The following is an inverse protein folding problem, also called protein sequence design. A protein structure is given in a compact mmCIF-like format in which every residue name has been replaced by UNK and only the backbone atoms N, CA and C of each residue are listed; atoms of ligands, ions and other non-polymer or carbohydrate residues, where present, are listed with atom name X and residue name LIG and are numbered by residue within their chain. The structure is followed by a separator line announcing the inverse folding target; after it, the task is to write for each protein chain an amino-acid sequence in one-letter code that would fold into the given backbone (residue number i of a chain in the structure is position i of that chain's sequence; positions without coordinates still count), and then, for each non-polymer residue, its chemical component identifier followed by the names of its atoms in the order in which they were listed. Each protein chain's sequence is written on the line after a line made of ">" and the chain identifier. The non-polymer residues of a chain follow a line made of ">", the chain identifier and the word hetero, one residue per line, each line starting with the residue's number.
data_IF_816856007157
#
_entry.id   IF_816856007157
#
_cell.length_a   1.000
_cell.length_b   1.000
_cell.length_c   1.000
_cell.angle_alpha   90.00
_cell.angle_beta   90.00
_cell.angle_gamma   90.00
#
_symmetry.space_group_name_H-M   'P 1'
#
loop_
_entity.id
_entity.type
_entity.pdbx_description
1 polymer ?
#
# COMPACT_ATOMS: atom_id res chain seq x y z
N UNK A 1 -10.02 -5.61 -15.82
CA UNK A 1 -8.85 -6.04 -15.57
C UNK A 1 -7.58 -5.40 -15.73
N UNK A 2 -6.65 -5.13 -15.23
CA UNK A 2 -5.40 -4.59 -15.90
C UNK A 2 -4.70 -5.29 -16.89
N UNK A 3 -4.26 -4.55 -17.49
CA UNK A 3 -3.37 -4.81 -19.37
C UNK A 3 -2.23 -5.44 -18.70
N UNK A 4 -1.52 -6.25 -19.31
CA UNK A 4 -0.43 -6.78 -18.73
C UNK A 4 0.75 -6.04 -19.14
N UNK A 5 0.65 -5.06 -20.16
CA UNK A 5 1.41 -3.71 -20.59
C UNK A 5 1.64 -2.79 -18.85
N UNK A 6 0.42 -2.68 -18.66
CA UNK A 6 0.34 -1.75 -17.13
C UNK A 6 0.65 -2.38 -16.14
N UNK A 7 0.36 -3.51 -16.29
CA UNK A 7 0.43 -4.41 -14.83
C UNK A 7 2.11 -4.85 -14.42
N UNK A 8 3.18 -4.59 -15.72
CA UNK A 8 4.51 -4.75 -16.23
C UNK A 8 5.22 -3.51 -15.14
N UNK A 9 4.06 -2.63 -15.98
CA UNK A 9 5.26 -0.99 -15.35
C UNK A 9 5.24 -1.08 -14.24
N UNK A 10 3.39 -1.19 -13.32
CA UNK A 10 3.70 -1.50 -11.61
C UNK A 10 4.35 -2.27 -11.22
N UNK A 11 5.31 -3.29 -11.62
CA UNK A 11 5.70 -4.06 -10.81
C UNK A 11 7.24 -3.34 -10.86
N UNK A 12 7.62 -3.10 -12.25
CA UNK A 12 9.07 -2.33 -12.36
C UNK A 12 9.15 -1.19 -11.61
N UNK A 13 7.86 -0.53 -11.34
CA UNK A 13 7.82 1.10 -10.41
C UNK A 13 7.68 1.14 -9.12
N UNK A 14 6.63 -0.08 -8.72
CA UNK A 14 6.14 -0.22 -7.44
C UNK A 14 6.28 -1.33 -6.69
N UNK A 15 6.89 -2.52 -7.49
CA UNK A 15 6.53 -4.18 -6.54
C UNK A 15 8.39 -3.81 -6.37
N UNK A 16 9.02 -3.23 -5.08
CA UNK A 16 9.93 -2.76 -5.03
C UNK A 16 9.46 -1.98 -3.61
N UNK A 17 10.38 -1.84 -2.63
CA UNK A 17 10.37 -0.42 -1.99
C UNK A 17 10.29 0.89 -2.30
N UNK A 18 8.99 1.07 -2.14
CA UNK A 18 8.99 2.70 -2.58
C UNK A 18 8.00 3.36 -2.08
N UNK A 19 8.23 4.52 -1.84
CA UNK A 19 7.45 5.98 -1.28
C UNK A 19 6.17 6.41 -2.37
N UNK A 20 4.96 6.21 -1.60
CA UNK A 20 3.57 6.65 -1.90
C UNK A 20 3.18 7.57 -1.21
N UNK A 21 2.33 8.63 -1.66
CA UNK A 21 1.81 9.60 -0.59
C UNK A 21 -0.12 8.75 -0.38
N UNK A 22 -0.48 8.25 0.61
CA UNK A 22 -1.77 7.80 0.92
C UNK A 22 -2.79 8.83 1.26
N UNK A 23 -3.74 8.73 0.90
CA UNK A 23 -4.83 9.93 1.23
C UNK A 23 -5.87 9.31 1.92
N UNK A 24 -6.16 9.78 3.32
CA UNK A 24 -7.34 8.91 4.02
C UNK A 24 -8.28 10.45 4.41
N UNK A 25 -9.49 9.97 4.98
CA UNK A 25 -10.53 10.56 5.01
C UNK A 25 -10.67 10.84 7.02
N UNK A 26 -10.85 12.13 7.38
CA UNK A 26 -10.80 12.11 8.88
C UNK A 26 -11.80 12.91 9.05
N UNK A 27 -12.70 13.10 9.59
CA UNK A 27 -14.07 13.31 9.81
C UNK A 27 -14.46 14.49 8.96
N UNK A 28 -14.21 13.72 7.56
CA UNK A 28 -14.77 14.56 6.22
C UNK A 28 -13.99 15.06 5.61
N UNK A 29 -12.69 15.11 6.62
CA UNK A 29 -11.64 16.11 5.85
C UNK A 29 -10.51 14.87 5.52
N UNK A 30 -9.42 15.58 4.14
CA UNK A 30 -8.82 14.74 4.02
C UNK A 30 -7.58 14.76 4.36
N UNK A 31 -6.79 13.66 4.79
CA UNK A 31 -5.24 14.01 5.33
C UNK A 31 -4.36 12.86 4.19
N UNK A 32 -3.35 13.09 4.61
CA UNK A 32 -2.39 12.72 3.31
C UNK A 32 -1.06 12.90 4.38
N UNK A 33 -0.02 11.53 4.08
CA UNK A 33 1.20 11.43 4.37
C UNK A 33 1.88 10.80 3.04
N UNK A 34 3.58 10.12 3.25
CA UNK A 34 4.23 9.35 2.87
C UNK A 34 4.41 8.16 3.83
N UNK A 35 4.09 6.90 2.84
CA UNK A 35 4.63 5.78 3.21
C UNK A 35 5.53 4.90 2.67
N UNK A 36 6.29 3.93 2.92
CA UNK A 36 6.66 3.15 2.21
C UNK A 36 5.91 1.78 1.88
N UNK A 37 5.83 1.75 0.56
CA UNK A 37 4.40 0.46 0.08
C UNK A 37 5.12 -0.42 -0.99
N UNK A 38 4.87 -1.35 -0.94
CA UNK A 38 5.74 -2.50 -2.25
C UNK A 38 3.75 -3.16 -2.70
N UNK A 39 4.01 -2.97 -3.97
CA UNK A 39 2.96 -3.13 -4.94
C UNK A 39 2.79 -4.58 -5.00
N UNK A 40 1.51 -5.50 -5.26
CA UNK A 40 1.96 -6.76 -5.99
C UNK A 40 0.39 -7.09 -6.18
N UNK A 41 -0.07 -7.26 -7.09
CA UNK A 41 -1.11 -8.09 -7.63
C UNK A 41 -2.33 -7.12 -7.66
N UNK A 42 -2.17 -5.68 -8.21
CA UNK A 42 -3.78 -4.81 -7.67
C UNK A 42 -3.37 -4.42 -6.36
N UNK A 43 -2.44 -4.50 -5.64
CA UNK A 43 -2.91 -3.84 -4.17
C UNK A 43 -1.05 -3.18 -3.65
N UNK A 44 -1.00 -2.56 -2.86
CA UNK A 44 -0.35 -1.67 -1.75
C UNK A 44 -0.43 -2.62 -0.74
N UNK A 45 0.98 -2.95 -0.34
CA UNK A 45 1.37 -3.85 1.26
C UNK A 45 1.92 -2.57 1.72
N UNK A 46 1.24 -1.90 3.12
CA UNK A 46 2.45 -1.05 4.26
C UNK A 46 2.58 -2.01 4.92
N UNK A 47 3.76 -1.47 5.97
CA UNK A 47 3.56 -2.57 7.47
C UNK A 47 3.85 -1.07 7.88
N UNK A 48 2.78 -0.82 9.05
CA UNK A 48 2.13 0.37 9.88
C UNK A 48 1.84 0.28 11.24
N UNK A 49 1.48 0.94 12.29
CA UNK A 49 0.82 0.77 13.43
C UNK A 49 -0.42 0.69 13.56
N UNK A 50 -0.69 -0.22 14.12
CA UNK A 50 -2.28 -0.26 14.71
C UNK A 50 -2.83 1.19 15.28
N UNK A 51 -2.26 1.79 16.07
CA UNK A 51 -2.91 2.52 16.93
C UNK A 51 -2.26 3.98 16.81
N UNK A 52 -2.10 4.42 15.09
CA UNK A 52 -1.64 5.37 14.45
C UNK A 52 -2.56 6.41 14.19
N UNK A 53 -2.61 7.75 13.97
CA UNK A 53 -3.83 8.06 13.24
C UNK A 53 -4.91 7.48 12.02
N UNK A 54 -3.55 7.11 11.07
CA UNK A 54 -4.10 6.86 9.75
C UNK A 54 -5.02 5.71 10.13
N UNK A 55 -4.84 4.74 10.87
CA UNK A 55 -5.15 3.35 11.84
C UNK A 55 -6.90 4.03 11.89
N UNK A 56 -6.88 5.13 12.33
CA UNK A 56 -7.80 5.29 13.37
C UNK A 56 -8.75 5.87 11.83
N UNK A 57 -8.70 6.63 11.45
CA UNK A 57 -9.29 6.68 10.24
C UNK A 57 -9.71 6.34 9.23
N UNK A 58 -8.78 5.09 9.08
CA UNK A 58 -8.79 4.18 7.79
C UNK A 58 -10.34 3.08 8.81
N UNK A 59 -10.30 2.80 9.79
CA UNK A 59 -11.53 2.51 10.33
C UNK A 59 -12.82 2.70 10.27
N UNK A 60 -12.55 4.22 10.66
CA UNK A 60 -13.67 5.21 10.22
C UNK A 60 -14.24 5.33 8.60
N UNK A 61 -13.87 5.31 8.00
CA UNK A 61 -13.81 5.34 6.81
C UNK A 61 -12.39 4.62 5.76
N UNK A 62 -12.92 3.62 5.04
CA UNK A 62 -12.11 2.66 4.49
C UNK A 62 -11.52 3.52 3.12
N UNK A 63 -11.96 4.42 2.45
CA UNK A 63 -11.92 4.53 1.23
C UNK A 63 -10.44 5.56 1.10
N UNK A 64 -9.45 5.63 0.82
CA UNK A 64 -8.22 5.94 0.07
C UNK A 64 -7.84 6.36 -1.26
N UNK A 65 -7.29 7.09 -1.31
CA UNK A 65 -6.19 7.56 -2.77
C UNK A 65 -5.31 7.39 -2.53
N UNK A 66 -4.02 6.80 -3.71
CA UNK A 66 -2.88 6.75 -3.50
C UNK A 66 -2.20 7.59 -4.47
N UNK A 67 -1.03 8.34 -4.55
CA UNK A 67 -0.47 9.51 -5.36
C UNK A 67 1.12 8.49 -5.32
N UNK A 68 1.49 8.43 -6.51
CA UNK A 68 2.99 8.04 -6.53
C UNK A 68 3.66 8.64 -8.02
N UNK A 69 4.89 7.95 -8.03
CA UNK A 69 5.45 8.36 -9.53
C UNK A 69 4.72 8.36 -10.56
N UNK A 70 4.24 9.61 -11.11
CA UNK A 70 3.63 9.47 -12.81
C UNK A 70 1.61 8.44 -12.65
N UNK A 71 1.62 8.28 -11.17
CA UNK A 71 0.51 7.30 -10.98
C UNK A 71 -0.64 8.06 -10.00
N UNK A 72 -1.72 7.96 -10.25
CA UNK A 72 -3.03 7.97 -9.00
C UNK A 72 -3.60 6.92 -9.29
N UNK A 73 -4.72 6.77 -7.83
CA UNK A 73 -5.44 5.16 -7.95
C UNK A 73 -5.93 5.68 -6.66
N UNK A 74 -7.61 5.29 -6.60
CA UNK A 74 -8.45 5.06 -5.48
C UNK A 74 -8.43 3.56 -5.32
N UNK A 75 -8.85 3.39 -4.09
CA UNK A 75 -9.15 2.20 -3.72
C UNK A 75 -9.10 2.17 -1.90
N UNK A 76 -9.55 0.69 -1.82
CA UNK A 76 -10.17 0.86 0.16
C UNK A 76 -8.65 -0.03 0.61
N UNK A 77 -8.68 0.70 1.96
CA UNK A 77 -7.51 -0.16 2.67
C UNK A 77 -8.14 -0.71 3.80
N UNK A 78 -7.55 -1.40 4.82
CA UNK A 78 -7.56 -2.86 5.36
C UNK A 78 -6.68 -3.08 6.31
N UNK A 79 -6.86 -2.94 7.55
CA UNK A 79 -5.76 -4.19 8.19
C UNK A 79 -5.83 -5.38 8.31
N UNK A 80 -5.23 -6.36 7.71
CA UNK A 80 -5.38 -7.51 7.78
C UNK A 80 -4.14 -8.56 9.02
N UNK A 81 -4.00 -7.68 9.94
CA UNK A 81 -3.50 -7.92 11.10
C UNK A 81 -1.80 -7.75 11.22
N UNK A 82 -1.43 -8.70 12.53
CA UNK A 82 -0.27 -8.98 13.08
C UNK A 82 0.83 -9.40 11.67
N UNK A 83 2.04 -8.32 11.46
CA UNK A 83 2.80 -8.56 10.89
C UNK A 83 3.52 -10.20 11.07
N UNK A 84 3.75 -10.52 12.15
CA UNK A 84 3.97 -12.05 12.29
C UNK A 84 3.32 -13.16 12.77
N UNK A 85 2.14 -13.08 12.14
CA UNK A 85 1.11 -14.20 12.65
C UNK A 85 1.09 -14.75 11.11
N UNK A 86 0.50 -16.10 11.65
CA UNK A 86 0.89 -17.22 10.64
C UNK A 86 0.24 -17.40 9.53
N UNK A 87 -1.05 -16.67 9.27
CA UNK A 87 -2.11 -16.11 8.40
C UNK A 87 -1.24 -14.79 7.29
N UNK A 88 -0.18 -14.33 7.80
CA UNK A 88 0.29 -13.16 6.88
C UNK A 88 1.77 -13.83 6.56
N UNK A 89 2.03 -14.84 6.97
CA UNK A 89 3.44 -15.35 6.70
C UNK A 89 4.39 -15.34 5.44
N UNK A 90 3.37 -15.41 4.27
CA UNK A 90 4.27 -15.48 3.02
C UNK A 90 4.04 -13.78 2.69
N UNK A 91 2.84 -13.24 2.49
CA UNK A 91 3.00 -11.57 2.64
C UNK A 91 4.08 -10.57 3.43
N UNK A 92 4.65 -11.47 4.79
CA UNK A 92 5.45 -10.50 5.58
C UNK A 92 6.98 -11.31 4.67
N UNK A 93 7.08 -12.33 4.27
CA UNK A 93 8.16 -12.94 3.81
C UNK A 93 8.42 -11.97 2.50
N UNK A 94 7.45 -11.79 1.66
CA UNK A 94 7.78 -10.82 0.22
C UNK A 94 7.92 -9.50 0.83
N UNK A 95 7.39 -8.89 1.84
CA UNK A 95 7.68 -7.44 2.49
C UNK A 95 8.92 -7.34 3.16
N UNK A 96 9.44 -8.55 3.96
CA UNK A 96 10.94 -8.47 4.25
C UNK A 96 11.81 -8.03 3.40
N UNK A 97 11.75 -9.23 2.28
CA UNK A 97 13.07 -9.06 0.99
C UNK A 97 12.63 -7.89 0.75
N UNK A 98 11.27 -7.20 0.15
CA UNK A 98 11.17 -5.82 0.09
C UNK A 98 12.08 -4.67 0.54
N UNK A 99 11.61 -4.66 2.00
CA UNK A 99 12.02 -3.39 2.63
C UNK A 99 13.35 -4.06 3.37
N UNK A 100 14.31 -4.88 2.97
CA UNK A 100 15.29 -5.24 3.72
C UNK A 100 16.36 -3.95 4.04
N UNK A 101 16.56 -3.35 3.35
CA UNK A 101 17.53 -1.95 3.88
C UNK A 101 16.79 -1.18 5.04
N UNK A 102 15.94 -1.48 5.26
CA UNK A 102 15.09 -0.87 6.68
C UNK A 102 14.29 -1.53 7.64
N UNK A 103 14.45 -2.61 7.26
CA UNK A 103 13.07 -3.31 8.28
C UNK A 103 13.55 -3.89 9.45
N UNK A 104 14.77 -4.13 9.40
CA UNK A 104 15.79 -4.75 10.77
C UNK A 104 16.47 -3.56 11.58
N UNK A 105 15.96 -1.99 11.25
CA UNK A 105 17.12 -1.12 11.62
C UNK A 105 16.71 -0.45 13.05
N UNK A 106 15.95 -1.35 13.90
CA UNK A 106 15.53 -1.36 15.25
C UNK A 106 14.36 -0.43 15.58
N UNK A 107 13.94 0.28 14.01
CA UNK A 107 12.48 1.57 14.41
C UNK A 107 11.21 0.31 13.96
N UNK A 108 11.37 -0.67 14.35
CA UNK A 108 9.84 -1.76 14.45
C UNK A 108 10.58 -2.63 15.10
N UNK A 109 9.57 -2.71 16.33
CA UNK A 109 9.63 -3.96 17.02
C UNK A 109 8.14 -4.86 16.67
N UNK A 110 8.64 -5.86 16.39
CA UNK A 110 7.53 -7.53 15.66
C UNK A 110 7.64 -7.83 16.92
N UNK A 111 7.86 -7.62 18.00
CA UNK A 111 7.28 -8.53 19.25
C UNK A 111 6.15 -7.81 19.23
N UNK A 112 5.68 -6.34 19.06
CA UNK A 112 4.33 -6.04 19.44
C UNK A 112 3.50 -5.75 18.28
N UNK A 113 2.10 -6.59 18.94
CA UNK A 113 1.13 -7.01 17.67
C UNK A 113 0.55 -5.74 17.20
N UNK A 114 0.19 -5.08 17.61
CA UNK A 114 0.24 -3.35 16.89
C UNK A 114 1.17 -3.07 15.66
N UNK A 115 2.71 -4.05 15.02
CA UNK A 115 3.14 -3.87 14.04
C UNK A 115 2.12 -4.51 13.25
N UNK A 116 1.14 -3.97 11.88
CA UNK A 116 0.46 -4.75 11.54
C UNK A 116 0.82 -4.17 9.42
N UNK A 117 0.46 -5.44 8.76
CA UNK A 117 -0.01 -5.08 7.81
C UNK A 117 -1.10 -4.36 7.28
N UNK A 118 -1.09 -3.45 6.44
CA UNK A 118 -2.31 -2.38 5.98
C UNK A 118 -2.04 -3.00 4.33
N UNK A 119 -3.29 -3.37 3.87
CA UNK A 119 -3.46 -3.55 2.48
C UNK A 119 -4.21 -2.76 1.97
N UNK A 120 -3.86 -1.97 0.67
CA UNK A 120 -4.73 -0.71 -0.39
C UNK A 120 -4.68 -2.09 -1.55
N UNK A 121 -6.34 -1.90 -1.36
CA UNK A 121 -7.22 -2.49 -2.55
C UNK A 121 -7.24 -1.61 -3.75
N UNK A 122 -6.92 -1.79 -4.82
CA UNK A 122 -6.86 -0.65 -5.93
C UNK A 122 -8.08 -0.51 -6.46
N UNK A 123 -9.01 -0.03 -6.32
CA UNK A 123 -10.17 0.03 -7.15
C UNK A 123 -9.40 0.61 -8.98
N UNK A 124 -9.65 1.97 -8.96
CA UNK A 124 -9.28 2.22 -10.44
C UNK A 124 -7.78 3.61 -10.16
N UNK A 125 -6.80 3.67 -11.42
CA UNK A 125 -6.04 4.41 -11.54
C UNK A 125 -5.75 4.67 -12.89
N UNK A 126 -4.87 5.70 -12.84
CA UNK A 126 -4.52 6.35 -13.77
C UNK A 126 -2.90 6.33 -14.01
N UNK A 127 -1.93 5.81 -14.85
CA UNK A 127 -0.61 5.35 -14.89
C UNK A 127 -0.26 6.40 -15.97
N UNK A 128 1.10 6.79 -15.80
CA UNK A 128 1.72 6.97 -17.27
C UNK A 128 2.91 6.70 -17.44
N UNK A 129 3.69 6.38 -18.79
CA UNK A 129 4.50 5.92 -18.70
C UNK A 129 5.09 6.18 -20.34
N UNK A 130 6.18 6.05 -20.90
CA UNK A 130 6.88 6.64 -21.98
C UNK A 130 5.87 7.58 -22.89
N UNK A 131 4.93 8.68 -22.35
CA UNK A 131 3.92 9.04 -23.28
C UNK A 131 3.05 8.88 -23.45
N UNK A 132 2.45 7.61 -22.46
CA UNK A 132 1.37 6.79 -22.84
C UNK A 132 0.39 7.12 -21.17
N UNK A 133 -0.99 7.11 -21.85
CA UNK A 133 -1.69 7.18 -20.16
C UNK A 133 -2.29 5.61 -20.46
N UNK A 134 -2.92 4.87 -19.45
CA UNK A 134 -3.43 3.84 -19.49
C UNK A 134 -4.21 4.17 -17.69
N UNK A 135 -5.17 4.16 -18.29
CA UNK A 135 -6.48 4.09 -17.21
C UNK A 135 -7.14 2.54 -17.02
N UNK A 136 -6.82 2.36 -16.05
CA UNK A 136 -7.02 1.22 -15.05
C UNK A 136 -8.24 0.64 -14.38
N UNK A 137 -8.73 -0.29 -14.60
CA UNK A 137 -10.04 -0.74 -13.63
C UNK A 137 -9.48 -2.11 -13.25
N UNK A 138 -9.22 -1.99 -11.35
CA UNK A 138 -8.77 -3.56 -11.04
C UNK A 138 -9.42 -4.42 -10.62
N UNK A 139 -11.12 -3.88 -10.99
CA UNK A 139 -12.19 -4.26 -10.28
C UNK A 139 -12.37 -6.20 -11.29
N UNK A 140 -11.82 -6.52 -12.28
CA UNK A 140 -11.93 -7.51 -13.28
C UNK A 140 -10.36 -8.37 -13.10
#
# INVERSE_FOLDING_TARGET
>A
MISPEAEKIMNERFGKDSIIALATVDDGMPAVRNVNAYYDSGSFYIITYALSDKMRQIENNRNVAVCGEWFTARGTAENIGYFCSDENKETATKLTAAFSEWINNGHNDFSDKNNIILIVKLDTAVLFSMRTRYDIDFSD
#
